data_IF_647438520248
#
_entry.id   IF_647438520248
#
_cell.length_a   1.000
_cell.length_b   1.000
_cell.length_c   1.000
_cell.angle_alpha   90.00
_cell.angle_beta   90.00
_cell.angle_gamma   90.00
#
_symmetry.space_group_name_H-M   'P 1'
#
loop_
_entity.id
_entity.type
_entity.pdbx_description
1 polymer ?
#
# COMPACT_ATOMS: atom_id res chain seq x y z
N UNK A 1 -20.70 -49.68 -19.46
CA UNK A 1 -20.43 -48.19 -20.20
C UNK A 1 -19.69 -47.50 -19.46
N UNK A 2 -18.69 -47.65 -20.09
CA UNK A 2 -16.90 -46.34 -19.16
C UNK A 2 -17.74 -44.89 -19.34
N UNK A 3 -17.46 -44.35 -17.97
CA UNK A 3 -17.98 -42.85 -18.22
C UNK A 3 -16.02 -41.60 -18.99
N UNK A 4 -16.92 -41.54 -19.94
CA UNK A 4 -16.09 -40.89 -20.55
C UNK A 4 -15.37 -39.09 -20.17
N UNK A 5 -16.40 -38.80 -19.05
CA UNK A 5 -15.18 -38.20 -18.19
C UNK A 5 -14.31 -38.81 -17.33
N UNK A 6 -14.49 -39.31 -16.77
CA UNK A 6 -12.99 -40.47 -16.20
C UNK A 6 -12.01 -40.57 -16.75
N UNK A 7 -11.88 -40.33 -18.22
CA UNK A 7 -10.46 -40.38 -19.17
C UNK A 7 -9.93 -38.97 -19.07
N UNK A 8 -10.79 -37.61 -18.74
CA UNK A 8 -10.49 -36.31 -18.52
C UNK A 8 -9.42 -35.97 -17.48
N UNK A 9 -9.70 -37.20 -17.14
CA UNK A 9 -8.64 -36.84 -15.61
C UNK A 9 -9.43 -36.10 -14.05
N UNK A 10 -10.54 -35.81 -14.23
CA UNK A 10 -10.78 -34.87 -13.70
C UNK A 10 -11.60 -36.08 -12.03
N UNK A 11 -10.87 -36.61 -12.04
CA UNK A 11 -11.15 -37.77 -10.65
C UNK A 11 -9.37 -38.23 -10.31
N UNK A 12 -8.28 -37.24 -10.54
CA UNK A 12 -7.33 -37.56 -9.82
C UNK A 12 -7.54 -37.22 -8.19
N UNK A 13 -7.79 -37.60 -7.33
CA UNK A 13 -7.49 -37.37 -5.99
C UNK A 13 -5.75 -36.92 -5.37
N UNK A 14 -4.84 -37.09 -6.11
CA UNK A 14 -3.84 -36.86 -5.74
C UNK A 14 -3.60 -35.15 -6.82
N UNK A 15 -4.39 -34.54 -7.10
CA UNK A 15 -4.16 -33.02 -6.90
C UNK A 15 -4.46 -32.58 -5.85
N UNK A 16 -3.66 -32.17 -5.34
CA UNK A 16 -3.34 -31.20 -3.84
C UNK A 16 -4.44 -30.13 -4.60
N UNK A 17 -4.98 -29.60 -3.62
CA UNK A 17 -6.14 -27.95 -3.91
C UNK A 17 -5.61 -27.45 -3.93
N UNK A 18 -6.02 -26.21 -5.27
CA UNK A 18 -5.12 -25.13 -5.21
C UNK A 18 -4.97 -24.57 -4.25
N UNK A 19 -4.10 -23.64 -3.78
CA UNK A 19 -2.88 -23.25 -2.85
C UNK A 19 -4.50 -21.99 -2.62
N UNK A 20 -4.91 -22.00 -1.10
CA UNK A 20 -5.89 -21.33 -0.76
C UNK A 20 -4.80 -19.54 -1.08
N UNK A 21 -5.34 -18.80 -1.24
CA UNK A 21 -4.51 -17.66 -1.00
C UNK A 21 -5.17 -16.74 0.36
N UNK A 22 -3.67 -17.29 0.87
CA UNK A 22 -3.46 -16.61 2.29
C UNK A 22 -2.39 -15.44 2.00
N UNK A 23 -2.84 -14.57 3.08
CA UNK A 23 -2.23 -12.87 2.87
C UNK A 23 -0.62 -13.06 3.20
N UNK A 24 -0.32 -14.57 3.71
CA UNK A 24 1.18 -14.69 3.60
C UNK A 24 2.01 -15.07 2.26
N UNK A 25 1.05 -15.20 1.39
CA UNK A 25 1.54 -15.33 -0.18
C UNK A 25 1.85 -14.03 -1.02
N UNK A 26 0.88 -12.94 -0.28
CA UNK A 26 1.39 -11.76 -1.03
C UNK A 26 2.89 -11.39 -0.28
N UNK A 27 3.67 -11.82 0.39
CA UNK A 27 5.03 -11.35 0.99
C UNK A 27 5.81 -12.59 0.46
N UNK A 28 5.17 -13.23 -0.15
CA UNK A 28 6.30 -14.13 -1.28
C UNK A 28 6.26 -13.42 -2.41
N UNK A 29 7.75 -13.44 -3.38
CA UNK A 29 7.78 -13.14 -4.61
C UNK A 29 7.22 -14.21 -5.53
N UNK A 30 7.07 -15.26 -5.25
CA UNK A 30 6.10 -16.14 -6.38
C UNK A 30 4.74 -16.07 -5.85
N UNK A 31 4.31 -15.13 -6.57
CA UNK A 31 3.20 -14.89 -7.18
C UNK A 31 3.06 -15.83 -8.45
N UNK A 32 2.61 -16.92 -8.37
CA UNK A 32 2.35 -18.21 -9.77
C UNK A 32 1.45 -17.64 -10.12
N UNK A 33 0.69 -16.63 -11.09
CA UNK A 33 -0.57 -16.35 -11.51
C UNK A 33 -1.37 -17.87 -11.61
N UNK A 34 -2.59 -17.95 -11.37
CA UNK A 34 -3.02 -19.66 -11.45
C UNK A 34 -3.44 -18.93 -13.03
N UNK A 35 -2.67 -19.68 -14.10
CA UNK A 35 -3.10 -20.23 -15.08
C UNK A 35 -4.47 -20.86 -15.20
N UNK A 36 -5.45 -19.83 -15.98
CA UNK A 36 -6.59 -21.15 -16.13
C UNK A 36 -6.88 -21.95 -16.61
N UNK A 37 -7.45 -23.21 -16.51
CA UNK A 37 -7.08 -24.59 -16.66
C UNK A 37 -7.52 -24.38 -18.19
N UNK A 38 -6.53 -25.25 -19.34
CA UNK A 38 -6.95 -25.37 -20.76
C UNK A 38 -8.11 -25.62 -21.12
N UNK A 39 -8.88 -25.66 -20.29
CA UNK A 39 -10.61 -25.55 -20.73
C UNK A 39 -11.58 -24.20 -20.18
N UNK A 40 -11.06 -23.19 -20.64
CA UNK A 40 -11.40 -22.13 -20.47
C UNK A 40 -13.56 -21.64 -20.17
N UNK A 41 -14.13 -22.67 -19.67
CA UNK A 41 -15.20 -22.61 -19.71
C UNK A 41 -15.83 -22.60 -18.54
N UNK A 42 -15.32 -22.76 -17.52
CA UNK A 42 -15.52 -23.15 -16.10
C UNK A 42 -15.44 -21.30 -15.70
N UNK A 43 -16.73 -20.31 -15.10
CA UNK A 43 -16.86 -19.52 -14.54
C UNK A 43 -15.66 -19.31 -13.28
N UNK A 44 -14.54 -18.38 -13.37
CA UNK A 44 -14.09 -18.43 -11.78
C UNK A 44 -15.05 -18.66 -10.86
N UNK A 45 -14.52 -19.23 -9.95
CA UNK A 45 -15.40 -19.13 -8.41
C UNK A 45 -15.57 -17.63 -8.10
N UNK A 46 -16.59 -16.95 -7.83
CA UNK A 46 -16.92 -15.88 -7.35
C UNK A 46 -15.84 -15.38 -6.34
N UNK A 47 -15.58 -16.74 -5.38
CA UNK A 47 -14.71 -16.48 -4.00
C UNK A 47 -13.30 -16.52 -4.39
N UNK A 48 -12.89 -16.22 -6.25
CA UNK A 48 -10.90 -16.43 -6.12
C UNK A 48 -10.19 -15.02 -6.89
N UNK A 49 -11.38 -13.83 -7.22
CA UNK A 49 -11.32 -12.94 -7.54
C UNK A 49 -10.56 -12.13 -6.91
N UNK A 50 -9.22 -12.33 -7.48
CA UNK A 50 -7.86 -11.12 -6.56
C UNK A 50 -8.52 -9.93 -6.18
N UNK A 51 -8.62 -9.60 -5.35
CA UNK A 51 -9.02 -8.06 -4.92
C UNK A 51 -8.68 -7.10 -6.06
N UNK A 52 -9.83 -6.32 -6.75
CA UNK A 52 -9.93 -5.47 -7.34
C UNK A 52 -8.69 -4.25 -6.56
N UNK A 53 -7.46 -4.33 -6.97
CA UNK A 53 -6.38 -3.50 -6.48
C UNK A 53 -6.86 -1.71 -7.27
N UNK A 54 -6.99 -0.68 -7.08
CA UNK A 54 -6.82 0.58 -7.72
C UNK A 54 -5.56 0.82 -7.67
N UNK A 55 -4.95 1.27 -8.83
CA UNK A 55 -3.18 1.32 -8.69
C UNK A 55 -3.01 2.68 -9.27
N UNK A 56 -1.86 3.40 -8.44
CA UNK A 56 -1.27 4.46 -8.33
C UNK A 56 -0.02 4.26 -8.68
N UNK A 57 0.56 5.37 -9.92
CA UNK A 57 1.79 5.19 -9.87
C UNK A 57 2.25 6.72 -9.40
N UNK A 58 4.20 6.66 -9.14
CA UNK A 58 4.70 7.81 -8.56
C UNK A 58 5.28 8.18 -9.86
N UNK A 59 5.27 9.00 -10.64
CA UNK A 59 5.96 10.07 -11.53
C UNK A 59 6.45 11.34 -11.43
N UNK A 60 8.03 10.48 -11.14
CA UNK A 60 9.46 11.65 -11.24
C UNK A 60 10.31 11.52 -11.71
N UNK A 61 10.87 12.49 -12.20
CA UNK A 61 11.92 13.07 -13.67
C UNK A 61 13.05 11.88 -12.88
N UNK A 62 13.40 11.94 -11.52
CA UNK A 62 14.79 11.76 -11.33
C UNK A 62 14.17 10.14 -10.15
N UNK A 63 13.30 9.87 -9.95
CA UNK A 63 12.66 9.17 -9.00
C UNK A 63 12.51 9.04 -7.90
N UNK A 64 12.96 10.47 -7.39
CA UNK A 64 12.29 10.57 -6.36
C UNK A 64 10.90 10.66 -5.76
N UNK A 65 10.65 10.43 -4.82
CA UNK A 65 8.63 10.21 -4.06
C UNK A 65 8.43 11.67 -3.73
N UNK A 66 9.51 12.86 -3.10
CA UNK A 66 9.22 13.90 -2.68
C UNK A 66 8.90 14.87 -3.33
N UNK A 67 9.07 14.68 -5.05
CA UNK A 67 8.66 15.58 -6.12
C UNK A 67 8.30 14.73 -7.35
N UNK A 68 7.03 14.33 -7.22
CA UNK A 68 6.25 13.35 -7.77
C UNK A 68 5.09 14.15 -8.51
N UNK A 69 3.95 13.83 -9.61
CA UNK A 69 2.66 12.88 -9.41
C UNK A 69 2.36 11.77 -9.19
N UNK A 70 1.22 11.62 -8.21
CA UNK A 70 0.40 10.09 -8.21
C UNK A 70 -0.58 10.33 -9.85
N UNK A 71 -0.36 9.29 -10.61
CA UNK A 71 -1.28 8.79 -11.60
C UNK A 71 -1.74 7.84 -11.49
N UNK A 72 -3.27 7.86 -11.02
CA UNK A 72 -4.17 6.76 -11.92
C UNK A 72 -3.91 5.94 -12.85
N UNK A 73 -5.03 5.34 -12.81
CA UNK A 73 -4.80 4.12 -14.13
C UNK A 73 -5.43 4.76 -15.49
N UNK A 74 -5.54 5.87 -15.23
CA UNK A 74 -6.06 6.31 -16.68
C UNK A 74 -4.91 7.65 -16.93
N UNK A 75 -4.08 7.81 -16.89
CA UNK A 75 -2.43 8.68 -16.52
C UNK A 75 -2.97 9.98 -16.06
N UNK A 76 -4.58 10.24 -15.23
CA UNK A 76 -4.72 11.25 -14.65
C UNK A 76 -4.18 11.51 -13.62
N UNK A 77 -3.52 12.80 -13.53
CA UNK A 77 -2.76 13.13 -11.91
C UNK A 77 -3.63 13.46 -11.06
N UNK A 78 -3.83 12.72 -10.07
CA UNK A 78 -4.91 12.73 -8.69
C UNK A 78 -4.04 13.72 -7.80
N UNK A 79 -3.22 13.75 -7.46
CA UNK A 79 -2.04 14.09 -6.48
C UNK A 79 -1.11 14.36 -7.10
N UNK A 80 -0.29 15.74 -6.38
CA UNK A 80 1.47 15.95 -6.55
C UNK A 80 1.54 16.41 -5.37
N UNK A 81 3.09 15.54 -5.12
CA UNK A 81 3.92 15.77 -4.10
C UNK A 81 4.83 16.62 -4.37
N UNK A 82 5.32 17.76 -3.41
CA UNK A 82 6.39 18.96 -3.97
C UNK A 82 7.15 19.16 -2.99
N UNK A 83 8.76 19.59 -2.77
CA UNK A 83 9.42 19.67 -1.55
C UNK A 83 9.91 20.82 -1.96
N UNK A 84 9.56 21.93 -0.76
CA UNK A 84 10.19 23.15 -0.81
C UNK A 84 11.68 23.34 0.31
N UNK A 85 12.34 23.63 -0.29
CA UNK A 85 13.39 24.03 0.36
C UNK A 85 13.66 25.45 0.70
N UNK A 86 13.65 26.25 2.16
CA UNK A 86 13.55 27.54 2.30
C UNK A 86 14.89 27.71 2.54
N UNK A 87 15.05 29.09 2.40
CA UNK A 87 16.57 29.76 3.29
C UNK A 87 17.01 29.76 4.22
N UNK A 88 16.28 29.51 5.49
CA UNK A 88 16.48 29.21 6.28
C UNK A 88 17.38 27.94 6.95
N UNK A 89 16.95 27.03 6.33
CA UNK A 89 17.36 25.43 6.38
C UNK A 89 16.26 24.63 6.36
N UNK A 90 14.70 24.89 6.66
CA UNK A 90 13.68 24.08 6.45
C UNK A 90 13.56 23.69 5.43
N UNK A 91 12.63 22.44 5.31
CA UNK A 91 12.53 21.61 4.38
C UNK A 91 10.41 21.34 4.46
N UNK A 92 10.06 21.43 3.97
CA UNK A 92 8.64 20.57 3.60
C UNK A 92 8.19 20.30 2.56
N UNK A 93 7.55 19.09 2.64
CA UNK A 93 6.95 18.42 1.01
C UNK A 93 5.26 18.22 1.69
N UNK A 94 4.85 19.33 0.83
CA UNK A 94 3.47 19.37 0.32
C UNK A 94 2.88 17.91 -0.39
N UNK A 95 1.61 17.65 -0.02
CA UNK A 95 0.92 17.33 -0.79
C UNK A 95 -0.48 17.68 -1.20
N UNK A 96 -0.91 17.82 -2.54
CA UNK A 96 -1.96 18.50 -3.25
C UNK A 96 -2.17 17.79 -3.97
N UNK A 97 -4.13 17.85 -4.07
CA UNK A 97 -5.01 17.36 -4.41
C UNK A 97 -5.20 17.95 -5.95
N UNK A 98 -5.90 17.17 -7.10
CA UNK A 98 -6.60 17.94 -8.06
C UNK A 98 -7.18 19.72 -8.56
N UNK A 99 -7.30 19.75 -7.13
CA UNK A 99 -7.81 21.14 -6.77
C UNK A 99 -7.09 22.32 -6.34
N UNK A 100 -5.52 22.12 -6.53
CA UNK A 100 -4.47 22.94 -6.27
C UNK A 100 -4.35 22.89 -4.64
N UNK A 101 -5.03 22.20 -3.69
CA UNK A 101 -4.88 22.44 -2.33
C UNK A 101 -4.50 21.29 -1.97
N UNK A 102 -3.39 22.14 -0.62
CA UNK A 102 -2.83 21.42 0.09
C UNK A 102 -3.41 20.45 0.92
N UNK A 103 -3.33 19.19 0.95
CA UNK A 103 -4.61 18.58 2.21
C UNK A 103 -3.74 18.11 3.33
N UNK A 104 -2.58 17.91 2.86
CA UNK A 104 -1.51 17.26 3.76
C UNK A 104 0.18 18.23 3.58
N UNK A 105 1.15 18.12 4.82
CA UNK A 105 2.17 18.51 5.06
C UNK A 105 3.14 18.38 6.09
N UNK A 106 4.52 17.73 5.57
CA UNK A 106 6.03 16.94 6.26
C UNK A 106 6.50 18.35 6.53
N UNK A 107 6.77 18.56 7.81
CA UNK A 107 7.78 20.07 8.08
C UNK A 107 9.09 18.83 8.21
N UNK A 108 10.53 18.91 7.75
CA UNK A 108 11.22 18.10 8.05
C UNK A 108 11.91 18.75 8.76
N UNK A 109 11.66 19.02 10.21
CA UNK A 109 12.71 19.80 11.08
C UNK A 109 13.33 18.58 12.15
N UNK A 110 13.75 19.09 12.71
CA UNK A 110 14.53 18.14 13.87
C UNK A 110 13.93 18.51 15.53
N UNK A 111 12.68 17.88 16.23
CA UNK A 111 11.68 16.56 15.26
C UNK A 111 11.30 16.95 14.25
N UNK A 112 10.77 15.97 12.99
CA UNK A 112 9.39 16.43 12.29
C UNK A 112 8.44 16.15 12.62
N UNK A 113 7.58 17.10 11.56
CA UNK A 113 6.21 17.44 12.00
C UNK A 113 5.59 16.99 11.23
N UNK A 114 3.98 16.54 11.35
CA UNK A 114 2.93 16.49 10.51
C UNK A 114 2.06 17.13 10.35
N UNK A 115 0.87 17.27 9.56
CA UNK A 115 -0.42 17.64 9.50
C UNK A 115 -1.02 16.99 8.26
N UNK A 116 -2.13 16.64 8.29
CA UNK A 116 -3.09 16.45 7.46
C UNK A 116 -4.36 16.84 7.73
N UNK A 117 -4.96 17.73 6.70
CA UNK A 117 -6.57 18.68 7.27
C UNK A 117 -7.34 17.72 7.58
N UNK A 118 -8.41 18.28 8.29
CA UNK A 118 -9.27 17.70 8.70
C UNK A 118 -9.18 16.46 9.61
N UNK A 119 -8.25 15.56 9.03
CA UNK A 119 -7.64 14.21 10.01
C UNK A 119 -6.65 13.65 11.22
N UNK A 120 -6.12 15.02 10.76
CA UNK A 120 -4.62 14.89 11.72
C UNK A 120 -4.26 16.66 12.13
N UNK A 121 -4.55 16.60 13.58
CA UNK A 121 -3.73 17.62 13.31
C UNK A 121 -2.35 18.09 13.89
N UNK A 122 -1.65 19.13 13.41
CA UNK A 122 -0.12 18.99 13.64
C UNK A 122 0.53 18.67 14.34
N UNK A 123 1.05 17.46 14.78
CA UNK A 123 2.19 16.91 15.71
C UNK A 123 3.02 16.17 15.37
N UNK A 124 4.03 16.24 16.31
CA UNK A 124 5.63 15.01 15.98
C UNK A 124 5.14 13.90 15.21
N UNK A 125 5.81 13.39 14.13
CA UNK A 125 5.58 12.63 13.10
C UNK A 125 5.84 11.24 13.99
N UNK A 126 7.10 11.23 14.41
CA UNK A 126 7.02 10.14 15.48
C UNK A 126 5.51 9.89 16.82
N UNK A 127 5.22 10.66 16.86
CA UNK A 127 4.54 10.61 17.82
C UNK A 127 2.75 10.03 17.16
N UNK A 128 2.39 10.32 15.80
CA UNK A 128 1.55 9.77 14.73
C UNK A 128 2.22 8.02 14.15
N UNK A 129 3.65 7.78 13.81
CA UNK A 129 3.77 6.72 12.94
C UNK A 129 4.71 5.82 14.38
N UNK A 130 3.79 5.17 15.18
CA UNK A 130 4.39 4.79 16.29
C UNK A 130 5.48 3.82 15.89
N UNK A 131 6.66 3.00 16.58
CA UNK A 131 7.64 1.86 16.57
C UNK A 131 6.84 1.40 17.14
N UNK A 132 6.85 -0.05 16.85
CA UNK A 132 6.13 -1.67 17.59
C UNK A 132 7.32 -1.96 18.13
N UNK A 133 7.41 -1.96 19.73
CA UNK A 133 8.59 -2.31 20.43
C UNK A 133 9.65 -3.77 20.30
N UNK A 134 9.08 -4.48 19.12
CA UNK A 134 9.15 -5.80 18.58
C UNK A 134 10.04 -5.88 17.52
N UNK A 135 9.58 -4.64 16.51
CA UNK A 135 10.67 -4.61 15.29
C UNK A 135 10.57 -3.03 14.71
N UNK A 136 11.81 -2.64 14.34
CA UNK A 136 12.26 -1.64 13.61
C UNK A 136 11.23 -1.73 11.50
N UNK A 137 10.75 -3.02 11.60
CA UNK A 137 9.96 -3.43 10.35
C UNK A 137 8.32 -2.71 10.43
N UNK A 138 8.08 -2.68 11.47
CA UNK A 138 6.50 -2.66 12.13
C UNK A 138 6.77 -1.65 12.91
N UNK A 139 5.39 -0.59 11.99
CA UNK A 139 5.22 0.49 12.50
C UNK A 139 3.28 0.75 12.43
N UNK A 140 3.02 1.48 13.55
CA UNK A 140 1.52 1.77 13.28
C UNK A 140 0.86 2.87 13.99
N UNK A 141 -0.15 3.29 12.85
CA UNK A 141 -0.48 4.94 12.51
C UNK A 141 -2.02 4.52 13.00
N UNK A 142 -2.29 5.19 13.50
CA UNK A 142 -3.97 6.09 13.35
C UNK A 142 -4.44 6.87 13.27
N UNK A 143 -6.09 6.19 11.90
CA UNK A 143 -6.42 6.37 11.05
C UNK A 143 -7.48 6.75 11.25
N UNK A 144 -8.41 7.78 11.32
CA UNK A 144 -10.23 7.52 11.80
C UNK A 144 -10.20 6.46 12.77
N UNK A 145 -10.21 6.60 14.21
CA UNK A 145 -9.96 5.72 15.08
C UNK A 145 -10.05 4.36 14.90
N UNK A 146 -9.04 3.96 13.69
CA UNK A 146 -8.67 2.10 13.68
C UNK A 146 -6.99 2.75 13.71
N UNK A 147 -6.31 1.07 14.18
CA UNK A 147 -5.03 1.43 14.26
C UNK A 147 -4.43 0.59 12.99
N UNK A 148 -3.48 1.03 11.82
CA UNK A 148 -3.30 0.86 10.34
C UNK A 148 -1.89 0.21 10.85
N UNK A 149 -1.66 -0.76 10.79
CA UNK A 149 -0.25 -1.41 10.80
C UNK A 149 0.79 -1.59 9.57
N UNK A 150 1.67 -0.67 9.37
CA UNK A 150 2.75 -0.78 7.99
C UNK A 150 3.61 -1.65 8.42
N UNK A 151 3.69 -2.49 7.88
CA UNK A 151 5.35 -3.72 7.94
C UNK A 151 5.66 -3.73 6.24
N UNK A 152 7.47 -3.19 7.19
CA UNK A 152 8.66 -3.11 5.55
C UNK A 152 8.67 -4.65 5.58
N UNK A 153 8.24 -4.79 3.73
CA UNK A 153 9.34 -5.89 3.79
C UNK A 153 9.73 -5.98 2.03
N UNK A 154 11.07 -6.09 2.85
CA UNK A 154 12.30 -5.72 0.95
C UNK A 154 11.73 -4.27 0.97
N UNK A 155 11.89 -4.12 -0.66
CA UNK A 155 10.91 -2.92 -1.21
C UNK A 155 9.79 -2.35 -0.94
N UNK A 156 9.33 -3.25 -0.67
CA UNK A 156 7.68 -2.91 -0.29
C UNK A 156 7.24 -2.53 0.83
N UNK A 157 6.07 -1.70 1.32
CA UNK A 157 5.39 -1.24 2.94
C UNK A 157 4.16 -2.19 2.23
N UNK A 158 3.83 -3.00 3.80
CA UNK A 158 2.08 -3.09 3.68
C UNK A 158 1.37 -2.41 4.69
N UNK A 159 0.20 -2.25 4.26
CA UNK A 159 -0.46 -1.87 5.11
C UNK A 159 -1.64 -2.40 5.56
N UNK A 160 -2.23 -2.95 6.91
CA UNK A 160 -3.17 -3.59 7.59
C UNK A 160 -4.15 -2.84 8.31
N UNK A 161 -4.95 -3.25 8.70
CA UNK A 161 -5.66 -3.26 9.46
C UNK A 161 -5.29 -3.98 11.19
N UNK A 162 -4.36 -3.11 11.92
CA UNK A 162 -4.58 -3.68 13.20
C UNK A 162 -5.48 -4.85 13.84
N UNK A 163 -5.26 -6.01 14.46
CA UNK A 163 -6.11 -6.97 15.46
C UNK A 163 -6.27 -8.39 14.26
N UNK A 164 -6.18 -8.16 13.64
CA UNK A 164 -6.61 -9.86 12.44
C UNK A 164 -5.24 -9.96 11.29
N UNK A 165 -3.82 -10.12 12.07
CA UNK A 165 -3.09 -10.55 10.52
C UNK A 165 -3.46 -12.10 9.99
N UNK A 166 -4.00 -12.41 8.78
CA UNK A 166 -4.19 -13.56 8.02
C UNK A 166 -5.37 -13.32 7.36
N UNK A 167 -6.38 -12.44 8.04
CA UNK A 167 -7.28 -12.38 6.57
C UNK A 167 -7.59 -11.53 5.49
N UNK A 168 -7.56 -11.72 4.16
CA UNK A 168 -7.69 -10.99 3.24
C UNK A 168 -8.28 -9.62 3.41
N UNK A 169 -9.39 -9.12 4.29
CA UNK A 169 -10.56 -8.24 4.68
C UNK A 169 -9.59 -7.18 5.13
N UNK A 170 -8.50 -7.70 5.94
CA UNK A 170 -7.45 -6.48 6.45
C UNK A 170 -6.42 -5.51 5.90
N UNK A 171 -6.19 -5.72 4.73
CA UNK A 171 -5.36 -5.31 3.67
C UNK A 171 -5.56 -4.36 3.39
N UNK A 172 -5.03 -3.19 3.27
CA UNK A 172 -5.45 -1.68 3.11
C UNK A 172 -4.86 -1.48 1.71
N UNK A 173 -3.51 -1.44 1.83
CA UNK A 173 -3.09 -1.12 0.74
C UNK A 173 -1.38 -1.96 0.67
N UNK A 174 -0.74 -1.46 -0.76
CA UNK A 174 1.08 -1.97 -1.08
C UNK A 174 1.35 -1.10 -1.67
N UNK A 175 2.67 -0.31 -1.09
CA UNK A 175 3.76 0.66 -1.52
C UNK A 175 4.93 -0.58 -2.18
N UNK A 176 4.85 -0.26 -3.54
CA UNK A 176 6.18 -0.84 -3.93
C UNK A 176 7.94 0.04 -4.59
N UNK A 177 8.26 0.11 -4.31
CA UNK A 177 9.47 0.76 -5.00
C UNK A 177 10.43 -0.80 -5.31
N UNK A 178 10.34 -0.49 -6.77
CA UNK A 178 10.90 -1.25 -7.79
C UNK A 178 12.01 -0.80 -8.74
N UNK A 179 13.21 -1.32 -9.56
CA UNK A 179 13.47 -0.72 -10.71
C UNK A 179 12.37 0.26 -11.53
N UNK A 180 11.72 0.17 -11.52
CA UNK A 180 10.41 0.62 -12.55
C UNK A 180 9.90 1.94 -11.39
N UNK A 181 9.33 2.53 -12.03
CA UNK A 181 8.57 3.54 -11.31
C UNK A 181 7.55 3.01 -9.73
N UNK A 182 8.00 3.73 -8.56
CA UNK A 182 6.85 3.60 -8.11
C UNK A 182 5.45 3.37 -7.73
N UNK A 183 4.74 2.50 -7.07
CA UNK A 183 3.19 2.21 -7.11
C UNK A 183 2.71 1.78 -5.46
N UNK A 184 1.17 2.45 -6.10
CA UNK A 184 1.08 2.15 -4.73
C UNK A 184 -0.61 1.52 -5.12
N UNK A 185 -0.88 -0.09 -4.93
CA UNK A 185 -1.93 -0.35 -4.88
C UNK A 185 -2.69 -0.18 -3.70
N UNK A 186 -4.23 -0.04 -3.89
CA UNK A 186 -5.12 0.60 -2.79
C UNK A 186 -6.58 -0.15 -3.33
N UNK A 187 -6.83 -1.20 -2.36
CA UNK A 187 -8.02 -1.40 -2.06
C UNK A 187 -9.45 -0.51 -2.20
N UNK A 188 -10.31 -0.54 -2.67
CA UNK A 188 -11.24 0.27 -3.27
C UNK A 188 -11.87 1.25 -1.93
N UNK A 189 -12.36 0.10 -1.03
CA UNK A 189 -13.22 -0.14 0.04
C UNK A 189 -12.11 1.36 1.17
N UNK A 190 -10.45 1.20 0.95
CA UNK A 190 -9.51 2.03 1.74
C UNK A 190 -9.85 3.59 1.27
N UNK A 191 -10.19 3.80 0.09
CA UNK A 191 -10.40 5.19 -0.90
C UNK A 191 -11.93 5.59 -0.23
N UNK A 192 -12.99 4.84 -0.16
CA UNK A 192 -14.11 5.51 0.29
C UNK A 192 -14.37 5.44 2.09
N UNK A 193 -13.05 4.66 2.68
CA UNK A 193 -13.43 6.04 3.85
C UNK A 193 -12.28 6.56 4.29
N UNK A 194 -11.94 7.22 3.52
CA UNK A 194 -10.86 8.30 3.79
C UNK A 194 -9.38 7.72 4.43
N UNK A 195 -9.44 6.47 4.10
CA UNK A 195 -8.02 6.11 4.41
C UNK A 195 -6.77 6.55 3.42
N UNK A 196 -7.07 6.96 2.38
CA UNK A 196 -6.17 6.79 1.26
C UNK A 196 -4.79 7.71 1.42
N UNK A 197 -5.49 9.02 1.60
CA UNK A 197 -4.93 10.30 2.14
C UNK A 197 -3.46 9.89 3.35
N UNK A 198 -4.19 9.50 4.44
CA UNK A 198 -3.34 9.46 5.61
C UNK A 198 -1.96 8.09 5.69
N UNK A 199 -2.55 7.32 4.07
CA UNK A 199 -1.94 6.16 4.25
C UNK A 199 -0.37 6.68 3.45
N UNK A 200 -1.13 7.47 2.07
CA UNK A 200 0.08 8.18 1.45
C UNK A 200 1.02 8.76 2.25
N UNK A 201 0.52 9.70 2.68
CA UNK A 201 1.49 10.78 3.86
C UNK A 201 2.32 9.86 4.75
N UNK A 202 1.92 8.81 5.41
CA UNK A 202 2.53 7.71 6.09
C UNK A 202 3.64 6.86 5.08
N UNK A 203 3.42 6.66 4.07
CA UNK A 203 4.19 5.90 3.48
C UNK A 203 5.10 6.60 2.77
N UNK A 204 4.77 7.45 2.34
CA UNK A 204 6.04 8.74 1.70
C UNK A 204 6.95 9.16 3.08
N UNK A 205 6.53 9.32 4.23
CA UNK A 205 6.82 9.48 5.67
C UNK A 205 8.35 8.36 6.26
N UNK A 206 7.53 7.19 5.75
CA UNK A 206 8.70 5.97 6.05
C UNK A 206 9.57 5.71 5.05
N UNK A 207 9.63 6.09 3.33
CA UNK A 207 10.18 5.46 3.07
C UNK A 207 11.55 6.76 2.74
N UNK A 208 11.22 7.96 3.06
CA UNK A 208 12.43 8.68 3.31
C UNK A 208 13.11 9.04 4.49
N UNK A 209 12.43 8.35 5.90
CA UNK A 209 12.35 8.15 7.05
C UNK A 209 13.49 6.79 7.37
N UNK A 210 14.08 6.05 6.13
CA UNK A 210 15.01 5.16 6.85
C UNK A 210 15.81 5.79 7.25
N UNK A 211 16.17 6.72 8.05
CA UNK A 211 17.18 7.49 9.29
C UNK A 211 16.37 7.95 9.81
N UNK A 212 15.59 7.94 10.55
CA UNK A 212 15.28 8.59 11.89
C UNK A 212 15.74 8.12 13.33
N UNK A 213 16.83 9.24 13.90
CA UNK A 213 16.95 8.34 15.22
C UNK A 213 16.61 8.07 16.10
N UNK A 214 16.42 7.24 16.52
CA UNK A 214 15.74 6.36 17.39
C UNK A 214 15.64 7.60 18.94
N UNK A 215 14.99 7.45 19.25
CA UNK A 215 14.49 8.32 20.52
C UNK A 215 13.85 7.56 21.82
#
# INVERSE_FOLDING_TARGET
MTNPFAQAGWFNDDVAPPPRYTYKRLHSERYIPITSPLFGALPHSPHEASPDFIRFTFDSVDGDILDCSLTGSDDQEIFKITTNHYADGLTSTNFINNGDNVFARIEWTTPPFVKIDDSLPRQELHAWIKCTEKSERIRTVKINEEDITLERYKRSIYAYKAGKRGADSDFVAKFSSGDDAPTLDVVPKTVLKGYFEPILVALVALTEHQNLPES
#
